data_IF_170941127973
#
_entry.id   IF_170941127973
#
_cell.length_a   1.000
_cell.length_b   1.000
_cell.length_c   1.000
_cell.angle_alpha   90.00
_cell.angle_beta   90.00
_cell.angle_gamma   90.00
#
_symmetry.space_group_name_H-M   'P 1'
#
loop_
_entity.id
_entity.type
_entity.pdbx_description
1 polymer ?
#
# COMPACT_ATOMS: atom_id res chain seq x y z
N UNK A 1 70.36 32.35 11.63
CA UNK A 1 69.35 32.90 12.88
C UNK A 1 67.91 33.05 12.21
N UNK A 2 66.91 32.61 12.32
CA UNK A 2 65.76 32.67 11.84
C UNK A 2 64.58 31.79 12.92
N UNK A 3 64.10 32.45 13.85
CA UNK A 3 63.00 31.49 14.24
C UNK A 3 61.84 31.55 13.64
N UNK A 4 61.34 30.13 13.50
CA UNK A 4 59.69 29.85 12.80
C UNK A 4 58.86 29.27 14.43
N UNK A 5 58.30 30.39 14.68
CA UNK A 5 57.18 30.10 15.70
C UNK A 5 56.08 29.46 15.16
N UNK A 6 55.97 28.12 16.12
CA UNK A 6 54.43 27.09 15.87
C UNK A 6 53.45 27.74 16.36
N UNK A 7 52.29 27.85 15.41
CA UNK A 7 51.39 28.30 16.07
C UNK A 7 50.43 27.44 16.59
N UNK A 8 49.96 27.49 17.94
CA UNK A 8 49.06 26.43 18.75
C UNK A 8 47.46 27.18 18.57
N UNK A 9 46.94 26.69 17.61
CA UNK A 9 45.66 26.86 17.07
C UNK A 9 44.96 25.78 16.07
N UNK A 10 45.21 24.67 16.06
CA UNK A 10 44.34 23.31 15.40
C UNK A 10 44.70 22.51 16.44
N UNK A 11 43.71 22.60 17.68
CA UNK A 11 43.56 21.57 18.54
C UNK A 11 42.31 21.29 19.22
N UNK A 12 41.32 22.53 18.60
CA UNK A 12 40.10 22.62 19.61
C UNK A 12 38.63 22.44 17.92
N UNK A 13 39.39 21.37 17.25
CA UNK A 13 38.26 20.69 16.15
C UNK A 13 38.35 19.70 16.15
N UNK A 14 38.52 18.69 17.49
CA UNK A 14 38.51 17.63 18.10
C UNK A 14 37.73 16.50 18.68
N UNK A 15 36.50 17.91 19.39
CA UNK A 15 35.46 17.43 20.76
C UNK A 15 34.03 18.35 19.97
N UNK A 16 33.32 17.44 19.01
CA UNK A 16 31.96 17.63 19.00
C UNK A 16 31.27 16.71 17.81
N UNK A 17 31.88 16.08 17.19
CA UNK A 17 31.33 14.99 16.44
C UNK A 17 30.97 14.17 17.31
N UNK A 18 29.91 14.65 17.94
CA UNK A 18 28.25 13.84 19.00
C UNK A 18 28.20 13.15 18.06
N UNK A 19 28.55 11.52 18.63
CA UNK A 19 27.89 10.34 17.51
C UNK A 19 26.65 10.56 18.16
N UNK A 20 25.95 11.00 17.28
CA UNK A 20 24.39 10.88 17.16
C UNK A 20 24.30 9.29 17.35
N UNK A 21 24.22 8.87 18.09
CA UNK A 21 23.95 7.55 18.00
C UNK A 21 22.01 7.48 17.89
N UNK A 22 21.82 6.67 16.67
CA UNK A 22 20.13 6.69 16.51
C UNK A 22 19.86 5.72 17.41
N UNK A 23 19.55 5.60 18.30
CA UNK A 23 19.12 4.38 18.74
C UNK A 23 17.83 3.78 17.87
N UNK A 24 17.78 3.03 17.20
CA UNK A 24 16.89 1.94 16.73
C UNK A 24 16.07 1.67 18.14
N UNK A 25 14.64 1.81 17.90
CA UNK A 25 13.50 1.42 18.67
C UNK A 25 13.35 0.40 18.23
N UNK A 26 13.11 -0.71 19.54
CA UNK A 26 12.61 -1.70 18.74
C UNK A 26 11.37 -1.99 19.38
N UNK A 27 10.53 -2.51 18.07
CA UNK A 27 9.07 -2.92 18.47
C UNK A 27 8.49 -3.65 19.44
N UNK A 28 7.37 -2.93 19.99
CA UNK A 28 7.07 -4.03 21.26
C UNK A 28 5.34 -4.46 20.99
N UNK A 29 4.61 -6.10 21.18
CA UNK A 29 3.56 -5.78 21.71
C UNK A 29 3.35 -6.30 22.97
N UNK A 30 2.63 -5.62 23.94
CA UNK A 30 2.62 -5.82 25.59
C UNK A 30 1.44 -6.35 25.30
N UNK A 31 1.00 -7.56 26.52
CA UNK A 31 -0.35 -8.06 26.95
C UNK A 31 -0.10 -7.50 27.83
N UNK A 32 -1.05 -6.81 28.65
CA UNK A 32 -1.66 -6.45 29.72
C UNK A 32 -2.49 -7.14 30.69
N UNK A 33 -2.37 -7.60 31.67
CA UNK A 33 -3.01 -8.66 32.56
C UNK A 33 -4.77 -7.93 33.19
N UNK A 34 -5.20 -8.58 32.39
CA UNK A 34 -7.06 -8.31 31.86
C UNK A 34 -7.18 -7.44 31.10
N UNK A 35 -7.01 -6.66 30.60
CA UNK A 35 -6.68 -5.67 28.74
C UNK A 35 -7.22 -6.86 27.65
N UNK A 36 -8.24 -6.04 27.07
CA UNK A 36 -8.70 -7.10 26.14
C UNK A 36 -8.14 -6.67 24.59
N UNK A 37 -7.53 -5.73 24.66
CA UNK A 37 -6.44 -5.28 23.23
C UNK A 37 -4.89 -5.16 24.14
N UNK A 38 -4.06 -5.73 23.18
CA UNK A 38 -2.58 -5.28 23.51
C UNK A 38 -1.87 -3.64 23.24
N UNK A 39 -1.05 -3.55 24.29
CA UNK A 39 -0.72 -1.91 23.85
C UNK A 39 0.29 -2.38 22.51
N UNK A 40 0.48 -1.89 21.36
CA UNK A 40 1.36 -1.88 20.45
C UNK A 40 2.25 -0.41 20.38
N UNK A 41 3.62 -0.54 20.24
CA UNK A 41 4.44 0.68 20.54
C UNK A 41 6.13 0.46 20.37
N UNK A 42 7.12 1.00 20.20
CA UNK A 42 8.53 1.31 20.59
C UNK A 42 8.96 1.29 21.91
N UNK A 43 9.81 0.05 21.71
CA UNK A 43 10.51 0.21 23.38
C UNK A 43 11.47 1.17 23.66
N UNK A 44 11.66 2.37 24.28
CA UNK A 44 11.98 3.14 24.71
C UNK A 44 13.10 2.70 26.16
N UNK A 45 12.73 2.51 26.28
CA UNK A 45 13.79 1.94 27.73
C UNK A 45 13.16 0.83 28.21
N UNK A 46 13.76 -0.26 28.61
CA UNK A 46 13.39 -1.65 29.28
C UNK A 46 14.30 -2.02 30.72
N UNK A 47 13.65 -1.66 32.05
CA UNK A 47 14.19 -1.42 33.09
C UNK A 47 13.97 -2.95 34.13
N UNK A 48 14.18 -3.36 35.10
CA UNK A 48 13.71 -4.47 35.82
C UNK A 48 12.34 -4.46 36.12
N UNK A 49 12.06 -3.26 36.83
CA UNK A 49 10.39 -3.25 37.23
C UNK A 49 9.31 -2.64 35.67
N UNK A 50 9.86 -1.63 34.90
CA UNK A 50 9.00 -1.13 34.45
C UNK A 50 9.76 -1.22 32.81
N UNK A 51 8.77 -1.00 31.51
CA UNK A 51 9.10 -0.74 30.47
C UNK A 51 8.48 0.60 29.83
N UNK A 52 8.76 1.45 28.55
CA UNK A 52 8.72 2.90 28.29
C UNK A 52 8.42 2.43 26.75
N UNK A 53 7.08 2.86 26.06
CA UNK A 53 6.71 2.51 25.08
C UNK A 53 6.49 3.81 24.35
N UNK A 54 7.14 4.27 23.14
CA UNK A 54 6.01 5.01 22.33
C UNK A 54 4.97 4.98 21.34
N UNK A 55 4.00 5.23 21.60
CA UNK A 55 2.93 4.28 20.99
C UNK A 55 2.71 5.84 19.99
N UNK A 56 2.23 5.21 18.82
CA UNK A 56 2.04 6.82 17.58
C UNK A 56 0.01 6.56 17.37
N UNK A 57 -0.25 7.70 17.44
CA UNK A 57 -1.54 8.12 17.62
C UNK A 57 -2.06 8.24 15.89
N UNK A 58 -3.45 7.59 15.61
CA UNK A 58 -3.74 7.92 14.48
C UNK A 58 -3.77 9.63 13.62
N UNK A 59 -3.56 10.61 14.55
CA UNK A 59 -3.60 12.17 14.30
C UNK A 59 -2.10 12.44 14.09
N UNK A 60 -1.05 10.91 14.23
CA UNK A 60 0.20 11.46 13.86
C UNK A 60 1.43 11.88 14.66
N UNK A 61 0.65 11.66 16.00
CA UNK A 61 0.58 12.28 17.47
C UNK A 61 1.91 11.15 17.98
N UNK A 62 2.42 11.31 19.25
CA UNK A 62 3.28 10.09 19.65
C UNK A 62 3.04 10.45 21.49
N UNK A 63 2.40 8.95 22.09
CA UNK A 63 2.27 9.18 23.38
C UNK A 63 3.52 8.45 23.95
N UNK A 64 3.98 8.95 25.46
CA UNK A 64 4.75 7.72 26.00
C UNK A 64 4.47 7.44 26.55
N UNK A 65 3.95 5.67 26.93
CA UNK A 65 3.48 5.52 28.04
C UNK A 65 4.48 4.42 29.01
N UNK A 66 4.15 4.04 30.54
CA UNK A 66 5.21 3.67 30.75
C UNK A 66 4.36 2.48 31.81
N UNK A 67 4.77 1.35 31.68
CA UNK A 67 3.77 0.15 32.02
C UNK A 67 4.98 -0.59 33.26
N UNK A 68 4.36 -1.14 34.44
CA UNK A 68 4.71 -1.91 35.38
C UNK A 68 5.31 -3.69 34.43
N UNK A 69 6.13 -3.94 34.88
CA UNK A 69 6.39 -5.40 34.54
C UNK A 69 5.54 -6.18 35.37
N UNK A 70 4.94 -6.09 36.45
CA UNK A 70 4.31 -6.80 36.78
C UNK A 70 2.46 -7.09 36.81
N UNK A 71 2.27 -5.40 35.69
CA UNK A 71 0.78 -5.59 34.95
C UNK A 71 1.37 -6.86 33.61
N UNK A 72 2.42 -6.67 33.21
CA UNK A 72 2.46 -7.48 31.62
C UNK A 72 2.07 -9.01 32.00
N UNK A 73 1.92 -9.62 31.20
CA UNK A 73 1.21 -10.61 30.48
C UNK A 73 2.41 -11.46 29.90
N UNK A 74 2.35 -11.36 28.52
CA UNK A 74 3.40 -11.35 28.10
C UNK A 74 3.73 -10.33 26.63
N UNK A 75 4.95 -10.26 26.92
CA UNK A 75 5.85 -9.63 26.10
C UNK A 75 6.98 -9.67 24.73
N UNK A 76 5.85 -9.64 23.62
CA UNK A 76 6.01 -10.02 22.12
C UNK A 76 7.48 -9.13 21.61
N UNK A 77 8.37 -9.41 21.34
CA UNK A 77 9.10 -8.73 20.02
C UNK A 77 9.53 -9.47 19.02
N UNK A 78 8.54 -8.96 17.86
CA UNK A 78 8.43 -10.11 16.99
C UNK A 78 9.19 -10.22 15.90
N UNK A 79 10.33 -8.74 15.91
CA UNK A 79 11.34 -9.26 15.11
C UNK A 79 12.55 -9.71 15.68
N UNK A 80 13.69 -10.85 15.77
CA UNK A 80 14.11 -11.45 16.21
C UNK A 80 15.58 -11.33 15.60
N UNK A 81 16.65 -10.16 16.55
CA UNK A 81 17.55 -9.76 15.95
C UNK A 81 18.83 -10.63 15.56
N UNK A 82 19.09 -11.71 16.39
CA UNK A 82 20.04 -12.52 16.13
C UNK A 82 19.67 -13.45 14.87
N UNK A 83 18.23 -13.32 14.43
CA UNK A 83 17.79 -14.05 13.62
C UNK A 83 18.11 -13.76 12.01
N UNK A 84 17.94 -12.12 12.71
CA UNK A 84 18.20 -11.18 11.29
C UNK A 84 20.13 -10.97 11.01
N UNK A 85 20.96 -11.22 11.93
CA UNK A 85 22.14 -11.31 12.01
C UNK A 85 22.59 -12.95 11.37
N UNK A 86 21.60 -13.60 11.17
CA UNK A 86 22.37 -15.09 10.52
C UNK A 86 21.61 -15.09 9.01
N UNK A 87 20.78 -13.97 8.72
CA UNK A 87 20.52 -13.89 7.05
C UNK A 87 21.79 -13.35 6.96
N UNK A 88 22.06 -14.27 5.05
CA UNK A 88 23.34 -14.06 4.48
C UNK A 88 22.66 -14.17 3.03
N UNK A 89 23.56 -12.65 2.11
CA UNK A 89 23.05 -12.79 0.62
C UNK A 89 22.76 -13.65 -0.31
N UNK A 90 23.51 -14.79 0.51
CA UNK A 90 24.01 -16.09 -0.59
C UNK A 90 22.24 -17.10 -0.63
N UNK A 91 21.56 -16.81 0.45
CA UNK A 91 20.39 -17.43 0.68
C UNK A 91 19.22 -16.81 0.46
N UNK A 92 18.86 -16.04 -0.52
CA UNK A 92 17.83 -15.16 -0.62
C UNK A 92 16.16 -15.45 -0.12
N UNK A 93 16.00 -16.74 -0.46
CA UNK A 93 15.56 -17.84 0.13
C UNK A 93 14.51 -17.41 1.25
N UNK A 94 15.95 -17.32 2.47
CA UNK A 94 15.70 -17.26 3.61
C UNK A 94 15.30 -16.23 3.96
N UNK A 95 15.37 -14.90 3.62
CA UNK A 95 14.69 -13.38 3.65
C UNK A 95 13.03 -13.74 3.43
N UNK A 96 12.87 -14.08 2.16
CA UNK A 96 11.46 -14.12 1.93
C UNK A 96 11.01 -15.29 2.93
N UNK A 97 11.12 -15.92 3.56
CA UNK A 97 10.68 -17.29 4.42
C UNK A 97 10.37 -16.67 5.82
N UNK A 98 11.34 -15.71 6.39
CA UNK A 98 11.36 -15.02 7.14
C UNK A 98 10.13 -13.38 7.47
N UNK A 99 10.32 -13.00 6.07
CA UNK A 99 9.53 -11.93 5.73
C UNK A 99 7.79 -12.86 5.70
N UNK A 100 7.50 -13.72 5.40
CA UNK A 100 6.15 -14.59 5.41
C UNK A 100 5.85 -14.56 6.94
N UNK A 101 6.82 -15.62 7.68
CA UNK A 101 6.53 -15.45 9.36
C UNK A 101 5.98 -14.06 9.53
N UNK A 102 6.78 -12.65 9.59
CA UNK A 102 6.48 -11.46 9.76
C UNK A 102 5.19 -11.52 9.25
N UNK A 103 4.59 -11.41 8.60
CA UNK A 103 3.41 -10.37 7.92
C UNK A 103 2.18 -11.56 8.63
N UNK A 104 2.48 -12.60 9.66
CA UNK A 104 1.24 -13.47 10.13
C UNK A 104 1.29 -12.42 11.12
N UNK A 105 2.11 -11.26 11.99
CA UNK A 105 1.97 -10.69 12.77
C UNK A 105 1.19 -9.16 12.32
N UNK A 106 0.48 -9.25 12.05
CA UNK A 106 -0.27 -8.14 11.07
C UNK A 106 -0.41 -7.16 11.99
N UNK A 107 -0.22 -6.98 13.41
CA UNK A 107 -0.51 -5.62 13.95
C UNK A 107 0.36 -4.99 15.01
N UNK A 108 2.01 -5.34 14.17
CA UNK A 108 2.76 -4.78 14.64
C UNK A 108 3.75 -4.03 13.28
N UNK A 109 4.16 -3.10 13.51
CA UNK A 109 4.52 -1.98 12.56
C UNK A 109 5.75 -2.55 12.08
N UNK A 110 6.86 -3.15 12.87
CA UNK A 110 7.97 -3.30 12.66
C UNK A 110 7.84 -4.54 12.37
N UNK A 111 7.75 -5.25 12.57
CA UNK A 111 7.10 -6.56 11.64
C UNK A 111 6.89 -6.27 10.53
N UNK A 112 5.91 -5.27 10.08
CA UNK A 112 5.69 -5.45 8.99
C UNK A 112 6.64 -4.48 8.00
N UNK A 113 7.25 -3.65 8.36
CA UNK A 113 8.34 -2.90 7.96
C UNK A 113 9.76 -3.66 7.83
N UNK A 114 9.89 -4.46 8.50
CA UNK A 114 10.93 -5.76 8.47
C UNK A 114 10.66 -6.59 7.30
N UNK A 115 8.96 -7.02 7.08
CA UNK A 115 8.90 -7.97 6.08
C UNK A 115 8.88 -7.59 5.15
N UNK A 116 8.96 -6.09 4.48
CA UNK A 116 8.29 -5.37 3.45
C UNK A 116 10.08 -5.24 2.55
N UNK A 117 10.87 -4.83 4.17
CA UNK A 117 12.39 -5.03 3.79
C UNK A 117 12.62 -6.00 3.18
N UNK A 118 12.63 -7.39 4.15
CA UNK A 118 13.01 -8.64 3.83
C UNK A 118 12.83 -9.22 2.33
N UNK A 119 11.15 -8.82 1.66
CA UNK A 119 10.81 -9.06 0.78
C UNK A 119 11.58 -8.50 -0.61
N UNK A 120 11.63 -7.31 -0.55
CA UNK A 120 12.24 -6.36 -1.46
C UNK A 120 13.74 -6.76 -1.47
N UNK A 121 14.70 -7.50 -0.45
CA UNK A 121 15.74 -7.50 -0.26
C UNK A 121 15.73 -9.63 -1.12
N UNK A 122 14.88 -9.96 -0.80
CA UNK A 122 14.90 -11.27 -1.46
C UNK A 122 14.53 -10.93 -3.22
N UNK A 123 13.76 -10.44 -3.55
CA UNK A 123 13.58 -9.98 -4.95
C UNK A 123 14.81 -9.47 -4.98
N UNK A 124 15.21 -8.69 -4.82
CA UNK A 124 16.57 -7.83 -5.57
C UNK A 124 17.75 -9.20 -5.55
N UNK A 125 18.07 -9.45 -4.66
CA UNK A 125 18.85 -10.60 -4.77
C UNK A 125 18.68 -11.65 -5.57
N UNK A 126 17.86 -12.25 -5.85
CA UNK A 126 17.04 -13.58 -6.95
C UNK A 126 15.95 -13.09 -7.49
N UNK A 127 16.37 -12.02 -8.25
CA UNK A 127 14.45 -11.83 -9.12
C UNK A 127 14.24 -12.86 -9.99
N UNK A 128 14.80 -13.92 -10.15
CA UNK A 128 14.56 -14.78 -11.42
C UNK A 128 13.84 -16.08 -10.32
N UNK A 129 13.97 -16.31 -9.43
CA UNK A 129 13.36 -17.49 -8.52
C UNK A 129 13.17 -16.75 -7.28
N UNK A 130 13.19 -15.88 -6.75
CA UNK A 130 12.23 -15.18 -5.26
C UNK A 130 11.45 -13.72 -5.89
N UNK A 131 11.87 -13.36 -6.92
CA UNK A 131 11.72 -11.83 -7.12
C UNK A 131 9.68 -11.89 -7.58
N UNK A 132 9.21 -12.79 -8.23
CA UNK A 132 8.20 -12.90 -8.26
C UNK A 132 7.31 -13.34 -6.98
N UNK A 133 7.50 -14.56 -6.12
CA UNK A 133 6.90 -14.82 -4.70
C UNK A 133 7.21 -13.40 -3.80
N UNK A 134 8.32 -13.01 -3.33
CA UNK A 134 8.85 -12.11 -2.92
C UNK A 134 7.68 -10.98 -2.85
N UNK A 135 7.49 -10.42 -4.29
CA UNK A 135 6.83 -9.37 -4.40
C UNK A 135 5.58 -9.62 -4.01
N UNK A 136 4.88 -10.81 -4.80
CA UNK A 136 3.20 -10.79 -4.17
C UNK A 136 3.09 -11.20 -2.45
N UNK A 137 4.18 -11.53 -1.73
CA UNK A 137 3.91 -11.57 -0.24
C UNK A 137 4.24 -10.43 0.05
N UNK A 138 4.47 -9.80 -0.27
CA UNK A 138 4.86 -8.33 -0.05
C UNK A 138 3.08 -7.39 -0.44
N UNK A 139 2.20 -7.69 -1.40
CA UNK A 139 1.31 -7.49 -1.58
C UNK A 139 -0.09 -6.94 -0.24
N UNK A 140 -0.39 -7.85 0.65
CA UNK A 140 -1.05 -7.65 1.76
C UNK A 140 -0.23 -6.36 2.87
N UNK A 141 1.12 -6.00 2.59
CA UNK A 141 1.65 -4.87 3.25
C UNK A 141 1.80 -3.62 2.88
N UNK A 142 1.29 -3.47 1.66
CA UNK A 142 0.33 -2.38 0.91
C UNK A 142 -0.80 -1.18 1.30
N UNK A 143 -0.62 -0.21 1.71
CA UNK A 143 -1.73 0.11 2.36
C UNK A 143 -2.60 1.15 0.71
N UNK A 144 -2.19 0.57 0.03
CA UNK A 144 -3.10 1.02 -1.33
C UNK A 144 -3.28 0.33 -2.37
N UNK A 145 -4.35 0.61 -3.01
CA UNK A 145 -4.33 -0.59 -3.91
C UNK A 145 -3.53 -0.30 -5.37
N UNK A 146 -3.07 1.08 -5.84
CA UNK A 146 -2.35 1.32 -6.17
C UNK A 146 -0.60 0.70 -6.27
N UNK A 147 -0.16 1.01 -5.00
CA UNK A 147 1.06 0.05 -4.54
C UNK A 147 0.89 -1.63 -4.86
N UNK A 148 -0.44 -2.13 -4.57
CA UNK A 148 -0.73 -3.56 -5.06
C UNK A 148 -0.24 -3.86 -6.37
N UNK A 149 -1.09 -3.07 -7.17
CA UNK A 149 -0.85 -3.00 -8.95
C UNK A 149 0.48 -2.64 -9.15
N UNK A 150 1.42 -2.08 -8.51
CA UNK A 150 2.70 -2.01 -8.86
C UNK A 150 3.19 -3.26 -8.77
N UNK A 151 3.05 -3.49 -7.52
CA UNK A 151 4.09 -4.58 -6.86
C UNK A 151 3.76 -6.00 -8.22
N UNK A 152 2.30 -6.12 -8.29
CA UNK A 152 1.47 -7.30 -9.22
C UNK A 152 2.67 -7.22 -10.31
N UNK A 153 2.24 -5.65 -11.22
CA UNK A 153 3.13 -5.47 -12.56
C UNK A 153 4.45 -5.83 -12.43
N UNK A 154 5.29 -5.54 -11.43
CA UNK A 154 6.43 -5.87 -11.33
C UNK A 154 7.11 -7.45 -11.48
N UNK A 155 6.55 -8.17 -10.20
CA UNK A 155 5.93 -9.41 -10.14
C UNK A 155 5.74 -10.13 -11.98
N UNK A 156 5.10 -9.26 -12.59
CA UNK A 156 4.76 -10.07 -13.72
C UNK A 156 6.16 -9.42 -14.93
N UNK A 157 6.65 -8.26 -14.78
CA UNK A 157 7.68 -7.97 -15.55
C UNK A 157 9.08 -9.07 -15.01
N UNK A 158 9.30 -9.69 -13.59
CA UNK A 158 10.70 -10.01 -13.13
C UNK A 158 10.06 -12.00 -13.41
N UNK A 159 8.87 -12.41 -13.12
CA UNK A 159 8.53 -13.53 -13.85
C UNK A 159 8.97 -14.17 -14.95
N UNK A 160 9.66 -15.22 -15.32
CA UNK A 160 9.70 -15.87 -16.54
C UNK A 160 8.57 -16.28 -17.40
N UNK A 161 7.45 -16.45 -16.65
CA UNK A 161 6.38 -16.79 -17.46
C UNK A 161 5.88 -15.55 -17.80
N UNK A 162 5.59 -14.73 -17.13
CA UNK A 162 5.06 -13.77 -17.70
C UNK A 162 3.29 -13.69 -17.65
N UNK A 163 3.12 -14.06 -16.84
CA UNK A 163 2.01 -14.32 -15.92
C UNK A 163 0.93 -13.48 -16.28
N UNK A 164 -0.29 -13.29 -17.20
CA UNK A 164 -1.13 -11.90 -17.45
C UNK A 164 -1.83 -12.05 -16.25
N UNK A 165 -2.92 -13.13 -15.35
CA UNK A 165 -3.45 -12.99 -14.79
C UNK A 165 -3.26 -12.24 -13.49
N UNK A 166 -1.92 -12.18 -13.05
CA UNK A 166 -1.41 -11.19 -12.22
C UNK A 166 -1.82 -9.62 -12.13
N UNK A 167 -1.74 -8.97 -13.35
CA UNK A 167 -2.19 -7.78 -13.95
C UNK A 167 -3.78 -7.68 -13.60
N UNK A 168 -4.33 -8.47 -13.95
CA UNK A 168 -6.08 -8.76 -14.06
C UNK A 168 -5.85 -8.28 -12.66
N UNK A 169 -4.93 -8.77 -11.62
CA UNK A 169 -5.49 -8.55 -9.95
C UNK A 169 -6.36 -9.81 -9.66
N UNK A 170 -6.30 -9.86 -8.29
CA UNK A 170 -7.62 -10.41 -7.62
C UNK A 170 -8.39 -9.20 -7.93
N UNK A 171 -9.16 -8.91 -9.61
CA UNK A 171 -10.19 -7.77 -9.37
C UNK A 171 -11.08 -8.62 -7.98
N UNK A 172 -12.12 -7.49 -7.76
CA UNK A 172 -13.05 -7.97 -6.42
C UNK A 172 -13.94 -9.06 -7.08
N UNK A 173 -13.64 -9.67 -8.30
CA UNK A 173 -14.20 -10.83 -9.34
C UNK A 173 -14.65 -11.93 -8.46
N UNK A 174 -13.89 -11.87 -7.20
CA UNK A 174 -14.15 -13.11 -6.09
C UNK A 174 -15.62 -12.03 -5.24
N UNK A 175 -15.59 -11.19 -5.47
CA UNK A 175 -16.90 -10.36 -4.78
C UNK A 175 -17.96 -10.57 -5.63
N UNK A 176 -17.64 -10.69 -7.18
CA UNK A 176 -18.76 -10.59 -8.23
C UNK A 176 -18.90 -12.36 -8.67
N UNK A 177 -19.14 -12.88 -8.00
CA UNK A 177 -20.18 -14.24 -8.14
C UNK A 177 -21.28 -13.99 -8.77
N UNK A 178 -21.38 -12.56 -9.42
CA UNK A 178 -22.79 -11.88 -10.02
C UNK A 178 -22.83 -13.07 -10.98
N UNK A 179 -24.28 -13.54 -11.52
CA UNK A 179 -24.52 -13.89 -12.97
C UNK A 179 -24.14 -12.87 -13.43
N UNK A 180 -23.35 -12.76 -14.62
CA UNK A 180 -23.54 -11.74 -15.65
C UNK A 180 -24.63 -11.01 -16.03
N UNK A 181 -24.54 -9.88 -16.26
CA UNK A 181 -25.75 -8.95 -16.51
C UNK A 181 -25.87 -9.54 -18.25
N UNK A 182 -27.53 -9.52 -17.92
CA UNK A 182 -28.03 -9.58 -19.13
C UNK A 182 -27.89 -8.57 -19.93
N UNK A 183 -27.74 -8.23 -21.60
CA UNK A 183 -27.49 -7.41 -22.23
C UNK A 183 -28.65 -6.56 -22.04
N UNK A 184 -30.01 -6.51 -21.41
CA UNK A 184 -31.53 -6.05 -21.47
C UNK A 184 -31.00 -4.87 -20.06
N UNK A 185 -30.42 -5.66 -18.82
CA UNK A 185 -30.06 -5.21 -17.40
C UNK A 185 -29.32 -4.17 -18.07
N UNK A 186 -27.87 -4.50 -18.84
CA UNK A 186 -26.85 -3.28 -18.33
C UNK A 186 -27.17 -2.32 -20.00
N UNK A 187 -28.18 -2.83 -20.86
CA UNK A 187 -28.72 -1.01 -21.35
C UNK A 187 -29.93 -0.27 -20.23
N UNK A 188 -30.42 -0.51 -19.58
CA UNK A 188 -30.93 -0.11 -18.58
C UNK A 188 -29.97 0.78 -17.71
N UNK A 189 -29.40 -0.26 -16.79
CA UNK A 189 -28.30 0.85 -16.10
C UNK A 189 -27.48 1.56 -17.00
N UNK A 190 -26.97 1.55 -17.90
CA UNK A 190 -26.43 2.70 -19.12
C UNK A 190 -27.58 3.80 -19.33
N UNK A 191 -28.80 3.41 -19.37
CA UNK A 191 -29.51 4.74 -20.07
C UNK A 191 -29.62 5.43 -18.18
N UNK A 192 -29.54 5.00 -17.22
CA UNK A 192 -29.96 5.87 -16.26
C UNK A 192 -29.02 6.32 -15.78
N UNK A 193 -27.30 6.24 -16.31
CA UNK A 193 -26.33 6.97 -16.06
C UNK A 193 -26.39 8.40 -17.22
N UNK A 194 -27.24 8.06 -18.27
CA UNK A 194 -27.49 8.86 -18.98
C UNK A 194 -28.46 10.00 -18.89
N UNK A 195 -29.67 9.76 -18.25
CA UNK A 195 -30.38 10.41 -17.45
C UNK A 195 -29.99 11.52 -16.25
N UNK A 196 -28.76 10.70 -15.63
CA UNK A 196 -28.22 11.43 -14.41
C UNK A 196 -27.17 12.28 -15.46
N UNK A 197 -26.50 12.10 -16.01
CA UNK A 197 -25.44 13.10 -17.00
C UNK A 197 -26.43 14.03 -17.53
N UNK A 198 -28.08 13.78 -18.00
CA UNK A 198 -28.56 15.26 -19.17
C UNK A 198 -29.52 15.61 -17.93
N UNK A 199 -29.06 15.67 -16.51
CA UNK A 199 -30.07 16.08 -15.12
C UNK A 199 -31.13 15.96 -15.38
N UNK A 200 -31.52 14.69 -16.50
CA UNK A 200 -33.28 14.19 -15.98
C UNK A 200 -33.36 13.41 -14.82
N UNK A 201 -33.63 14.27 -13.38
CA UNK A 201 -33.30 13.50 -12.58
C UNK A 201 -34.44 13.03 -12.14
N UNK A 202 -35.75 12.97 -12.56
CA UNK A 202 -37.24 12.43 -11.59
C UNK A 202 -37.07 11.44 -12.21
N UNK A 203 -36.74 11.37 -13.40
CA UNK A 203 -36.81 9.69 -14.51
C UNK A 203 -35.50 9.08 -13.83
N UNK A 204 -34.73 9.33 -13.63
CA UNK A 204 -33.37 8.41 -13.27
C UNK A 204 -34.12 8.09 -11.59
N UNK A 205 -34.59 8.57 -11.04
CA UNK A 205 -35.17 8.37 -9.27
C UNK A 205 -35.85 7.46 -9.86
N UNK A 206 -36.98 7.47 -10.54
CA UNK A 206 -38.10 6.45 -10.64
C UNK A 206 -37.31 5.45 -10.96
N UNK A 207 -36.67 4.84 -11.94
CA UNK A 207 -36.03 4.31 -12.18
C UNK A 207 -35.02 3.36 -11.21
N UNK A 208 -34.26 4.32 -10.47
CA UNK A 208 -32.97 4.15 -9.33
C UNK A 208 -34.06 3.04 -7.98
N UNK A 209 -35.88 3.33 -8.27
CA UNK A 209 -36.26 2.79 -7.07
C UNK A 209 -36.44 1.59 -7.43
N UNK A 210 -36.68 0.91 -8.96
CA UNK A 210 -36.45 -0.67 -9.15
C UNK A 210 -35.34 -1.18 -8.45
N UNK A 211 -35.76 -2.61 -7.28
CA UNK A 211 -34.71 -3.13 -6.73
C UNK A 211 -33.58 -4.18 -7.80
N UNK A 212 -34.32 -4.72 -8.75
CA UNK A 212 -33.52 -5.34 -9.55
C UNK A 212 -32.40 -4.60 -10.63
N UNK A 213 -32.94 -3.24 -10.59
CA UNK A 213 -31.78 -2.10 -11.50
C UNK A 213 -31.37 -1.88 -10.61
N UNK A 214 -31.02 -1.85 -8.84
CA UNK A 214 -30.05 -1.40 -8.22
C UNK A 214 -29.24 -2.54 -7.61
N UNK A 215 -29.59 -3.74 -8.55
CA UNK A 215 -28.41 -5.24 -7.91
C UNK A 215 -27.91 -5.46 -9.28
N UNK A 216 -28.95 -4.88 -10.29
CA UNK A 216 -28.12 -4.91 -11.44
C UNK A 216 -26.66 -3.94 -11.30
N UNK A 217 -26.82 -2.56 -11.08
CA UNK A 217 -26.14 -1.96 -10.96
C UNK A 217 -24.40 -2.42 -9.94
N UNK A 218 -24.80 -2.97 -8.92
CA UNK A 218 -24.04 -3.43 -8.17
C UNK A 218 -23.41 -4.79 -8.81
N UNK A 219 -23.81 -5.28 -9.49
CA UNK A 219 -22.80 -5.90 -10.40
C UNK A 219 -22.38 -6.04 -11.94
N UNK A 220 -22.78 -4.87 -12.19
CA UNK A 220 -22.22 -4.32 -13.14
C UNK A 220 -21.00 -3.73 -13.43
N UNK A 221 -21.23 -2.95 -12.44
CA UNK A 221 -19.96 -1.54 -12.48
C UNK A 221 -19.66 -1.41 -10.83
N UNK A 222 -18.27 -1.00 -10.49
CA UNK A 222 -17.75 -1.15 -8.95
C UNK A 222 -17.50 0.89 -8.94
N UNK A 223 -17.62 1.12 -10.06
CA UNK A 223 -17.14 2.62 -10.48
C UNK A 223 -17.76 3.73 -9.51
N UNK A 224 -19.04 3.26 -9.43
CA UNK A 224 -20.19 4.03 -8.66
C UNK A 224 -21.37 2.89 -8.20
N UNK A 225 -21.94 3.82 -6.95
CA UNK A 225 -22.75 3.07 -6.31
C UNK A 225 -24.00 3.86 -6.48
N UNK A 226 -25.24 2.56 -6.52
CA UNK A 226 -26.63 3.04 -6.32
C UNK A 226 -26.47 3.81 -5.84
N UNK A 227 -26.51 4.10 -4.09
CA UNK A 227 -26.61 5.41 -3.27
C UNK A 227 -25.95 6.32 -3.89
N UNK A 228 -24.67 6.79 -4.43
CA UNK A 228 -24.49 8.05 -5.25
C UNK A 228 -25.27 8.18 -6.13
N UNK A 229 -25.74 7.31 -6.80
CA UNK A 229 -26.42 7.74 -7.79
C UNK A 229 -28.15 7.80 -7.46
N UNK A 230 -28.81 8.00 -6.75
CA UNK A 230 -29.45 8.48 -5.81
C UNK A 230 -29.34 9.41 -5.18
N UNK A 231 -28.19 10.01 -4.81
CA UNK A 231 -27.52 10.86 -4.28
C UNK A 231 -27.86 11.89 -5.07
N UNK A 232 -27.18 11.77 -6.24
CA UNK A 232 -26.85 12.25 -7.70
C UNK A 232 -28.80 13.21 -8.03
N UNK A 233 -29.50 11.81 -8.26
CA UNK A 233 -30.71 12.15 -8.27
C UNK A 233 -31.51 12.84 -7.52
N UNK A 234 -31.49 12.73 -6.19
CA UNK A 234 -31.58 13.77 -5.03
C UNK A 234 -31.23 15.05 -5.25
N UNK A 235 -29.92 15.53 -5.69
CA UNK A 235 -29.30 16.68 -5.76
C UNK A 235 -28.60 16.77 -4.23
N UNK A 236 -28.58 15.66 -3.66
CA UNK A 236 -28.23 15.88 -2.02
C UNK A 236 -26.14 15.11 -2.21
N UNK A 237 -26.05 14.99 -3.35
CA UNK A 237 -24.48 14.76 -3.51
C UNK A 237 -23.20 15.60 -2.73
N UNK A 238 -22.32 15.24 -2.38
CA UNK A 238 -21.15 15.82 -1.80
C UNK A 238 -20.88 17.29 -3.01
N UNK A 239 -21.15 18.33 -2.73
CA UNK A 239 -20.51 19.32 -3.83
C UNK A 239 -21.98 19.52 -4.90
N UNK A 240 -22.63 18.70 -5.06
CA UNK A 240 -23.80 19.41 -5.58
C UNK A 240 -24.30 20.63 -4.93
N UNK A 241 -24.06 21.80 -6.32
CA UNK A 241 -24.64 23.07 -5.99
C UNK A 241 -25.58 23.38 -6.69
N UNK A 242 -27.26 23.64 -7.01
CA UNK A 242 -27.75 23.96 -7.45
C UNK A 242 -28.45 23.00 -8.73
N UNK A 243 -28.24 21.99 -8.06
CA UNK A 243 -28.48 20.82 -9.41
C UNK A 243 -27.38 20.84 -10.28
N UNK A 244 -25.88 21.81 -10.42
CA UNK A 244 -25.05 20.60 -11.36
C UNK A 244 -24.01 19.44 -10.57
N UNK A 245 -23.78 18.55 -11.41
CA UNK A 245 -23.30 17.01 -10.83
C UNK A 245 -21.55 18.03 -10.86
N UNK A 246 -21.07 17.83 -9.82
CA UNK A 246 -19.47 17.92 -9.60
C UNK A 246 -18.84 17.14 -10.54
N UNK A 247 -17.54 17.68 -11.10
CA UNK A 247 -16.85 16.93 -12.33
C UNK A 247 -16.53 15.95 -11.95
N UNK A 248 -16.05 15.58 -10.54
CA UNK A 248 -15.76 14.31 -9.96
C UNK A 248 -16.58 12.91 -10.40
N UNK A 249 -17.39 13.49 -9.84
CA UNK A 249 -18.98 12.11 -10.11
C UNK A 249 -19.65 12.21 -11.79
N UNK A 250 -19.17 13.11 -12.34
CA UNK A 250 -19.53 13.11 -13.80
C UNK A 250 -18.30 11.75 -13.98
N UNK A 251 -17.00 12.51 -13.82
CA UNK A 251 -15.93 11.06 -14.36
C UNK A 251 -16.52 9.84 -13.52
N UNK A 252 -16.89 9.53 -12.47
CA UNK A 252 -17.57 8.32 -12.21
C UNK A 252 -18.53 7.89 -13.02
N UNK A 253 -19.56 8.65 -12.97
CA UNK A 253 -21.09 7.98 -14.15
C UNK A 253 -20.02 7.79 -15.47
N UNK A 254 -18.90 8.36 -16.24
CA UNK A 254 -19.09 8.66 -17.29
C UNK A 254 -17.22 7.03 -17.46
N UNK A 255 -17.31 6.66 -15.97
CA UNK A 255 -16.19 5.52 -15.83
C UNK A 255 -16.72 4.06 -16.13
N UNK A 256 -18.07 4.92 -14.90
CA UNK A 256 -19.03 2.98 -15.27
C UNK A 256 -20.07 3.17 -16.19
N UNK A 257 -20.77 4.18 -17.00
CA UNK A 257 -20.75 3.96 -18.04
C UNK A 257 -19.94 3.16 -19.50
N UNK A 258 -18.54 3.81 -19.33
CA UNK A 258 -17.73 3.09 -20.34
C UNK A 258 -17.33 1.62 -19.85
N UNK A 259 -17.45 1.31 -18.76
CA UNK A 259 -17.18 -0.47 -18.26
C UNK A 259 -18.39 -0.96 -18.93
N UNK A 260 -19.27 -0.74 -18.67
CA UNK A 260 -20.74 -1.35 -18.69
C UNK A 260 -21.04 -1.51 -20.83
N UNK A 261 -20.36 -0.25 -21.33
CA UNK A 261 -20.30 -0.37 -22.94
C UNK A 261 -19.32 -1.45 -23.59
N UNK A 262 -18.07 -0.96 -22.71
CA UNK A 262 -16.83 -2.12 -23.54
C UNK A 262 -16.75 -3.17 -23.42
N UNK A 263 -17.46 -3.70 -22.40
CA UNK A 263 -17.81 -5.29 -22.07
C UNK A 263 -18.23 -6.34 -23.19
N UNK A 264 -19.04 -5.77 -24.03
CA UNK A 264 -19.57 -6.08 -24.80
C UNK A 264 -19.23 -5.73 -26.64
N UNK A 265 -17.66 -5.34 -26.20
CA UNK A 265 -17.30 -4.51 -27.86
C UNK A 265 -15.61 -5.32 -27.74
N UNK A 266 -15.97 -6.76 -28.08
CA UNK A 266 -14.56 -7.31 -28.98
C UNK A 266 -13.94 -6.44 -30.14
N UNK A 267 -14.57 -5.70 -30.09
CA UNK A 267 -14.35 -4.29 -31.84
C UNK A 267 -13.15 -3.29 -30.98
N UNK A 268 -12.02 -3.85 -31.97
CA UNK A 268 -11.16 -3.74 -32.40
C UNK A 268 -10.72 -2.01 -32.40
N UNK A 269 -10.24 -1.43 -31.31
CA UNK A 269 -10.04 0.06 -30.49
C UNK A 269 -9.12 0.30 -31.56
N UNK A 270 -9.73 1.51 -32.58
CA UNK A 270 -9.19 2.24 -33.61
C UNK A 270 -8.61 3.04 -33.09
N UNK A 271 -6.71 2.85 -33.31
CA UNK A 271 -5.94 3.44 -32.72
C UNK A 271 -5.95 4.87 -32.90
N UNK A 272 -6.48 5.80 -32.31
CA UNK A 272 -6.08 7.49 -32.54
C UNK A 272 -5.48 7.78 -32.66
N UNK A 273 -3.88 7.47 -33.86
CA UNK A 273 -2.82 7.98 -33.65
C UNK A 273 -2.24 9.77 -33.14
N UNK A 274 -3.14 10.91 -32.60
CA UNK A 274 -3.06 12.04 -32.31
C UNK A 274 -2.39 11.75 -31.11
N UNK A 275 -2.97 10.47 -29.99
CA UNK A 275 -2.86 10.50 -28.52
C UNK A 275 -1.19 10.48 -28.38
N UNK A 276 -0.54 9.79 -29.67
CA UNK A 276 0.88 9.04 -29.51
C UNK A 276 2.14 10.38 -29.80
N UNK A 277 1.25 11.86 -30.11
CA UNK A 277 1.82 13.24 -29.98
C UNK A 277 1.75 13.96 -29.37
N UNK A 278 1.14 13.92 -28.16
CA UNK A 278 0.98 14.44 -27.27
C UNK A 278 2.30 14.28 -26.19
N UNK A 279 2.80 15.58 -25.71
CA UNK A 279 3.97 15.60 -24.94
C UNK A 279 4.03 15.18 -23.64
N UNK A 280 2.69 14.53 -22.84
CA UNK A 280 2.49 14.04 -21.88
C UNK A 280 2.71 12.52 -22.20
N UNK A 281 2.62 12.35 -23.51
CA UNK A 281 2.64 10.41 -23.71
C UNK A 281 4.39 10.33 -24.21
N UNK A 282 5.05 11.29 -24.45
CA UNK A 282 6.96 11.46 -24.80
C UNK A 282 7.19 11.43 -23.36
N UNK A 283 7.05 11.68 -22.60
CA UNK A 283 7.41 11.67 -20.83
C UNK A 283 7.52 9.99 -21.36
N UNK A 284 8.63 9.75 -20.86
CA UNK A 284 9.61 8.21 -20.05
C UNK A 284 8.36 7.99 -19.09
N UNK A 285 7.91 6.46 -19.27
CA UNK A 285 6.79 6.26 -18.27
C UNK A 285 8.20 5.72 -17.39
N UNK A 286 7.86 6.73 -15.92
CA UNK A 286 8.61 5.86 -15.09
C UNK A 286 8.80 4.20 -14.68
N UNK A 287 10.34 4.19 -14.85
CA UNK A 287 10.72 2.63 -14.72
C UNK A 287 10.32 2.31 -13.27
N UNK A 288 9.46 1.37 -13.28
CA UNK A 288 9.28 0.31 -11.94
C UNK A 288 10.24 -0.39 -12.27
N UNK A 289 11.21 -0.20 -10.67
CA UNK A 289 12.57 -0.59 -10.78
C UNK A 289 12.37 -1.25 -9.15
N UNK A 290 13.00 -2.35 -8.57
CA UNK A 290 12.99 -2.74 -6.81
C UNK A 290 13.64 -1.28 -6.26
N UNK A 291 14.61 -0.71 -6.80
CA UNK A 291 15.04 0.30 -5.90
C UNK A 291 14.08 1.41 -5.76
N UNK A 292 13.21 1.32 -6.51
CA UNK A 292 11.97 2.80 -6.18
C UNK A 292 10.87 2.14 -5.65
N UNK A 293 10.49 0.81 -5.40
CA UNK A 293 9.35 0.21 -4.99
C UNK A 293 9.22 0.04 -3.68
N UNK A 294 10.01 0.93 -2.44
CA UNK A 294 9.94 1.22 -1.54
C UNK A 294 11.00 2.16 -1.22
N UNK A 295 10.68 2.41 0.56
CA UNK A 295 11.82 3.63 0.89
C UNK A 295 12.94 3.13 1.00
N UNK A 296 13.07 1.65 1.16
CA UNK A 296 14.22 0.86 1.69
C UNK A 296 15.11 0.58 0.07
N UNK A 297 16.78 0.74 1.08
CA UNK A 297 17.30 -0.18 -0.12
C UNK A 297 18.09 -1.34 0.02
N UNK A 298 17.69 -2.31 -1.27
CA UNK A 298 17.64 -3.24 -1.45
C UNK A 298 19.20 -4.04 -0.81
N UNK A 299 20.06 -3.18 -1.72
CA UNK A 299 21.75 -3.80 -1.62
C UNK A 299 22.07 -3.50 -0.07
N UNK A 300 21.31 -2.94 0.64
CA UNK A 300 21.26 -2.94 2.87
C UNK A 300 20.68 -4.13 2.85
N UNK A 301 21.81 -5.38 2.56
CA UNK A 301 20.86 -7.35 3.35
C UNK A 301 21.94 -7.44 3.92
N UNK A 302 22.32 -6.98 4.65
CA UNK A 302 23.33 -7.45 5.79
C UNK A 302 22.57 -6.72 7.08
N UNK A 303 22.65 -7.41 8.18
CA UNK A 303 22.08 -6.87 9.72
C UNK A 303 22.79 -7.16 10.28
N UNK A 304 23.59 -5.99 10.86
CA UNK A 304 24.71 -6.30 12.29
C UNK A 304 24.82 -4.74 12.65
N UNK A 305 24.70 -4.99 13.88
CA UNK A 305 24.94 -4.12 14.96
C UNK A 305 23.71 -2.99 15.00
N UNK A 306 22.54 -3.84 14.65
CA UNK A 306 21.37 -3.15 14.84
C UNK A 306 20.89 -2.30 13.47
N UNK A 307 21.90 -2.34 12.57
CA UNK A 307 22.29 -2.07 11.37
C UNK A 307 21.89 -2.37 9.86
N UNK A 308 21.29 -2.02 9.12
CA UNK A 308 21.28 -2.76 8.15
C UNK A 308 22.08 -2.03 7.06
N UNK A 309 23.04 -2.95 6.37
CA UNK A 309 24.93 -2.39 5.60
C UNK A 309 24.60 -3.16 4.60
N UNK A 310 24.94 -2.63 3.56
CA UNK A 310 25.86 -3.31 2.07
C UNK A 310 26.76 -4.16 2.59
N UNK A 311 26.79 -5.19 1.88
CA UNK A 311 27.82 -6.15 1.77
C UNK A 311 29.57 -6.03 1.76
#
# INVERSE_FOLDING_TARGET
MTRRSFSPCLMLTLMCTLLISTTTLDAAVVYLKGAKEPVTGYLESSDEKTIRLRIETPDNGEIHRTIDRSEIELLLQPVNPTRLEQLSPDHPKAYREYAEELVEKKSDPDAMETATRLFLIAAYLDPKQEGRSALLGMSPLMKDAQGVRQLRAMAYLLGPQHDVSLLEGASQDEIANGVPLDDEQREEVVEVFHLLRQSKRADAKQRLQREELRTAMKQGTNKITPEECVALANGTCPGCAQGTIPNYMLQKLVAAEYELTARGSNDQMETEWGYYLDDSFLRSLPVLSLQNATQFNPKQCIYRNGKWVEP
#
